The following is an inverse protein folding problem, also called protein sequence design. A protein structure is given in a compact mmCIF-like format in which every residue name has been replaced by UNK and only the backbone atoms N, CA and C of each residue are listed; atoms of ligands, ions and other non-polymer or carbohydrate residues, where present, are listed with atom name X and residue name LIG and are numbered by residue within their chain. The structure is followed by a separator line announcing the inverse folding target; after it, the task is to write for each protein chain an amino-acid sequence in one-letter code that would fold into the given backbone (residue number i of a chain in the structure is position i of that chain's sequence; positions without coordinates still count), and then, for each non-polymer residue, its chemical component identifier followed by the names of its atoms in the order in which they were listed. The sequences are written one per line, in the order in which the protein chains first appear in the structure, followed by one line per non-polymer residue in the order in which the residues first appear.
data_IF_455012130473
#
_entry.id   IF_455012130473
#
_cell.length_a   1.000
_cell.length_b   1.000
_cell.length_c   1.000
_cell.angle_alpha   90.00
_cell.angle_beta   90.00
_cell.angle_gamma   90.00
#
_symmetry.space_group_name_H-M   'P 1'
#
loop_
_entity.id
_entity.type
_entity.pdbx_description
1 polymer ?
#
# COMPACT_ATOMS: atom_id res chain seq x y z
N UNK A 1 -27.76 -18.16 8.44
CA UNK A 1 -26.42 -18.53 7.66
C UNK A 1 -26.04 -17.34 7.19
N UNK A 2 -24.56 -17.75 7.50
CA UNK A 2 -23.56 -15.94 6.87
C UNK A 2 -23.74 -16.37 5.30
N UNK A 3 -23.69 -15.45 4.44
CA UNK A 3 -23.08 -15.45 3.01
C UNK A 3 -22.37 -16.17 3.07
N UNK A 4 -22.17 -17.07 1.89
CA UNK A 4 -20.66 -18.06 1.20
C UNK A 4 -19.70 -16.98 1.37
N UNK A 5 -18.39 -17.13 2.20
CA UNK A 5 -17.56 -16.40 1.91
C UNK A 5 -16.84 -17.30 0.77
N UNK A 6 -17.23 -15.62 0.13
CA UNK A 6 -16.50 -15.67 -1.80
C UNK A 6 -15.10 -15.97 -1.82
N UNK A 7 -14.65 -17.29 -2.04
CA UNK A 7 -13.70 -17.46 -1.75
C UNK A 7 -12.56 -16.40 -3.47
N UNK A 8 -11.76 -15.91 -2.82
CA UNK A 8 -11.43 -15.08 -3.81
C UNK A 8 -10.02 -15.59 -4.48
N UNK A 9 -10.27 -16.06 -6.22
CA UNK A 9 -9.45 -16.81 -6.87
C UNK A 9 -9.26 -16.27 -8.05
N UNK A 10 -8.48 -16.01 -8.83
CA UNK A 10 -8.09 -15.35 -10.34
C UNK A 10 -8.42 -16.70 -11.06
N UNK A 11 -8.85 -16.76 -12.39
CA UNK A 11 -8.91 -17.22 -13.48
C UNK A 11 -8.06 -16.81 -14.53
N UNK A 12 -7.46 -18.18 -14.99
CA UNK A 12 -6.49 -17.92 -15.68
C UNK A 12 -6.63 -16.66 -16.80
N UNK A 13 -7.93 -16.46 -17.40
CA UNK A 13 -8.08 -15.59 -18.49
C UNK A 13 -7.81 -13.67 -17.42
N UNK A 14 -7.69 -13.92 -16.30
CA UNK A 14 -7.44 -12.30 -15.66
C UNK A 14 -6.08 -12.81 -15.55
N UNK A 15 -5.36 -13.80 -15.09
CA UNK A 15 -4.04 -13.84 -15.17
C UNK A 15 -3.71 -13.60 -16.37
N UNK A 16 -3.81 -13.83 -17.49
CA UNK A 16 -3.63 -13.88 -18.98
C UNK A 16 -3.20 -12.68 -19.56
N UNK A 17 -4.36 -11.74 -19.06
CA UNK A 17 -4.44 -10.67 -19.75
C UNK A 17 -3.65 -9.11 -18.61
N UNK A 18 -3.46 -9.42 -17.12
CA UNK A 18 -2.01 -8.82 -16.14
C UNK A 18 -1.34 -9.11 -16.62
N UNK A 19 -0.63 -10.43 -17.15
CA UNK A 19 1.03 -10.99 -17.60
C UNK A 19 1.13 -10.56 -19.05
N UNK A 20 -0.12 -10.85 -19.82
CA UNK A 20 0.18 -10.38 -21.67
C UNK A 20 0.64 -11.69 -22.01
N UNK A 21 1.07 -12.82 -20.59
CA UNK A 21 1.20 -14.29 -21.65
C UNK A 21 0.12 -14.99 -21.78
N UNK A 22 0.00 -15.91 -22.26
CA UNK A 22 -0.97 -16.99 -22.66
C UNK A 22 -1.56 -17.80 -21.66
N UNK A 23 -2.84 -17.87 -21.82
CA UNK A 23 -3.34 -19.19 -20.87
C UNK A 23 -2.38 -20.15 -20.49
N UNK A 24 -2.05 -21.68 -21.29
CA UNK A 24 -1.31 -22.02 -21.29
C UNK A 24 0.27 -21.76 -20.40
N UNK A 25 1.00 -20.45 -20.53
CA UNK A 25 2.00 -20.60 -20.06
C UNK A 25 1.49 -19.68 -18.27
N UNK A 26 0.42 -19.47 -18.57
CA UNK A 26 0.03 -18.82 -17.02
C UNK A 26 0.03 -20.57 -16.25
N UNK A 27 -1.05 -21.41 -16.79
CA UNK A 27 -1.01 -22.66 -16.02
C UNK A 27 0.04 -23.19 -15.97
N UNK A 28 1.29 -23.46 -16.59
CA UNK A 28 2.34 -24.05 -16.67
C UNK A 28 3.22 -23.24 -15.53
N UNK A 29 3.09 -21.69 -14.73
CA UNK A 29 3.18 -21.45 -13.47
C UNK A 29 3.01 -21.95 -12.78
N UNK A 30 1.03 -22.37 -12.85
CA UNK A 30 0.45 -22.82 -11.60
C UNK A 30 1.24 -24.10 -11.37
N UNK A 31 0.99 -25.08 -12.31
CA UNK A 31 1.45 -26.20 -12.05
C UNK A 31 2.85 -26.66 -11.55
N UNK A 32 4.06 -25.20 -11.69
CA UNK A 32 4.78 -25.52 -11.30
C UNK A 32 5.40 -25.37 -10.12
N UNK A 33 4.18 -24.78 -9.28
CA UNK A 33 3.97 -24.09 -8.04
C UNK A 33 4.48 -22.77 -7.85
N UNK A 34 4.71 -21.91 -8.92
CA UNK A 34 5.13 -20.93 -8.99
C UNK A 34 4.26 -19.27 -8.85
N UNK A 35 2.83 -19.69 -9.27
CA UNK A 35 1.94 -19.10 -8.89
C UNK A 35 0.53 -19.67 -8.29
N UNK A 36 -0.13 -19.30 -7.34
CA UNK A 36 -1.26 -20.14 -6.78
C UNK A 36 -2.23 -18.94 -6.76
N UNK A 37 -3.28 -19.47 -7.63
CA UNK A 37 -4.35 -18.71 -8.41
C UNK A 37 -5.39 -17.71 -6.87
N UNK A 38 -5.43 -18.99 -6.20
CA UNK A 38 -6.11 -18.58 -4.71
C UNK A 38 -5.65 -17.64 -3.75
N UNK A 39 -4.56 -17.44 -3.79
CA UNK A 39 -3.44 -16.31 -2.77
C UNK A 39 -2.95 -15.28 -3.29
N UNK A 40 -3.65 -14.13 -2.95
CA UNK A 40 -3.61 -12.93 -3.32
C UNK A 40 -2.51 -12.71 -2.91
N UNK A 41 -1.12 -13.17 -2.09
CA UNK A 41 0.16 -12.65 -1.79
C UNK A 41 0.91 -13.38 -3.27
N UNK A 42 0.69 -14.63 -3.38
CA UNK A 42 1.05 -15.31 -4.52
C UNK A 42 0.99 -14.43 -5.80
N UNK A 43 -0.37 -14.21 -5.70
CA UNK A 43 -0.77 -13.47 -7.67
C UNK A 43 0.51 -12.15 -7.71
N UNK A 44 0.18 -11.22 -6.39
CA UNK A 44 0.95 -9.70 -6.48
C UNK A 44 2.27 -9.88 -6.61
N UNK A 45 3.03 -10.68 -6.09
CA UNK A 45 4.22 -11.55 -5.91
C UNK A 45 4.70 -11.90 -7.53
N UNK A 46 3.90 -12.23 -8.55
CA UNK A 46 3.70 -12.79 -9.67
C UNK A 46 3.82 -12.00 -10.49
N UNK A 47 2.43 -11.01 -10.57
CA UNK A 47 2.41 -9.75 -11.62
C UNK A 47 3.67 -8.55 -10.75
N UNK A 48 4.33 -8.28 -9.94
CA UNK A 48 5.19 -7.88 -9.80
C UNK A 48 6.66 -8.36 -10.84
N UNK A 49 6.65 -9.12 -10.80
CA UNK A 49 7.59 -9.88 -11.58
C UNK A 49 7.34 -9.89 -13.05
N UNK A 50 6.03 -10.40 -13.38
CA UNK A 50 5.70 -10.74 -15.05
C UNK A 50 4.60 -10.34 -15.24
N UNK A 51 3.90 -9.14 -14.89
CA UNK A 51 2.91 -8.62 -14.79
C UNK A 51 3.12 -7.96 -16.20
N UNK A 52 2.30 -6.74 -17.01
CA UNK A 52 2.70 -5.85 -17.77
C UNK A 52 2.65 -4.75 -16.98
N UNK A 53 3.61 -3.76 -17.96
CA UNK A 53 4.30 -2.58 -17.81
C UNK A 53 2.86 -1.89 -16.72
N UNK A 54 2.37 -1.64 -16.84
CA UNK A 54 0.80 -0.85 -16.61
C UNK A 54 0.95 -1.22 -15.56
N UNK A 55 0.60 -2.84 -15.06
CA UNK A 55 0.34 -3.32 -14.19
C UNK A 55 1.58 -3.69 -12.79
N UNK A 56 2.63 -3.58 -13.11
CA UNK A 56 3.41 -3.27 -12.44
C UNK A 56 3.57 -2.00 -11.79
N UNK A 57 3.58 -0.96 -12.86
CA UNK A 57 3.30 0.30 -12.41
C UNK A 57 2.36 0.82 -11.14
N UNK A 58 1.23 0.18 -11.62
CA UNK A 58 -0.66 0.50 -10.49
C UNK A 58 0.31 -0.45 -9.33
N UNK A 59 1.04 -1.52 -9.63
CA UNK A 59 1.54 -1.99 -7.65
C UNK A 59 2.42 -0.87 -7.43
N UNK A 60 3.38 -0.28 -7.78
CA UNK A 60 4.43 0.03 -7.37
C UNK A 60 3.64 1.68 -7.10
N UNK A 61 2.77 2.34 -7.73
CA UNK A 61 1.95 3.86 -6.88
C UNK A 61 1.47 3.18 -6.07
N UNK A 62 0.65 2.10 -5.92
CA UNK A 62 -0.15 1.73 -4.68
C UNK A 62 0.88 1.64 -3.65
N UNK A 63 1.51 1.09 -3.22
CA UNK A 63 2.76 0.95 -2.59
C UNK A 63 2.93 2.37 -2.19
N UNK A 64 3.61 3.05 -2.33
CA UNK A 64 3.90 4.22 -2.15
C UNK A 64 2.90 5.41 -1.85
N UNK A 65 1.27 5.20 -2.06
CA UNK A 65 0.85 5.80 -1.57
C UNK A 65 -0.10 5.11 -0.27
N UNK A 66 0.04 4.13 -0.01
CA UNK A 66 0.00 3.04 1.50
C UNK A 66 0.94 3.94 2.55
N UNK A 67 2.42 4.08 1.52
CA UNK A 67 2.95 5.21 3.12
C UNK A 67 2.30 5.90 3.26
N UNK A 68 2.10 7.18 2.02
CA UNK A 68 1.24 8.42 2.34
C UNK A 68 0.01 8.14 3.67
N UNK A 69 -0.73 7.11 3.46
CA UNK A 69 -1.77 7.06 3.98
C UNK A 69 -1.71 6.63 5.87
N UNK A 70 -0.94 5.88 6.15
CA UNK A 70 -0.10 5.54 7.07
C UNK A 70 0.63 6.29 7.87
N UNK A 71 1.64 7.10 7.60
CA UNK A 71 2.38 8.57 7.87
C UNK A 71 1.02 9.55 8.11
N UNK A 72 0.47 9.60 6.97
CA UNK A 72 -1.00 10.81 7.66
C UNK A 72 -1.24 10.67 8.86
N UNK A 73 -1.80 9.34 9.14
CA UNK A 73 -2.86 8.71 10.41
C UNK A 73 -1.63 8.60 11.63
N UNK A 74 -0.57 8.87 11.61
CA UNK A 74 0.66 8.35 12.67
C UNK A 74 1.56 9.76 12.68
N UNK A 75 0.95 10.47 11.96
CA UNK A 75 1.95 12.01 12.38
C UNK A 75 2.00 12.71 13.79
N UNK A 76 2.82 11.87 14.88
CA UNK A 76 3.00 12.48 16.29
C UNK A 76 2.56 13.71 16.09
N UNK A 77 1.35 14.93 16.68
CA UNK A 77 1.60 16.46 16.30
C UNK A 77 2.62 16.90 17.21
N UNK A 78 3.67 17.30 16.06
CA UNK A 78 5.07 17.86 16.10
C UNK A 78 4.59 18.64 17.41
N UNK A 79 5.33 18.55 18.41
CA UNK A 79 5.10 19.61 19.78
C UNK A 79 5.71 20.64 19.65
N UNK A 80 5.49 21.57 19.10
CA UNK A 80 6.05 23.11 18.91
C UNK A 80 7.77 23.22 19.59
N UNK A 81 8.23 23.33 18.60
CA UNK A 81 10.04 23.27 19.16
C UNK A 81 10.20 23.86 20.64
N UNK A 82 11.01 23.02 20.81
CA UNK A 82 11.71 23.45 22.73
C UNK A 82 12.81 24.15 22.47
N UNK A 83 12.44 25.32 22.22
CA UNK A 83 14.00 26.28 21.70
C UNK A 83 14.65 26.57 23.35
N UNK A 84 16.04 25.81 23.53
CA UNK A 84 16.67 26.37 24.63
C UNK A 84 17.37 27.57 24.68
N UNK A 85 17.70 28.36 25.26
CA UNK A 85 18.14 30.03 25.72
C UNK A 85 19.70 29.70 25.69
N UNK A 86 20.44 30.80 25.50
CA UNK A 86 21.91 30.16 26.18
C UNK A 86 22.19 30.33 27.35
N UNK A 87 20.93 30.23 28.53
CA UNK A 87 21.62 29.80 29.54
C UNK A 87 20.51 28.51 29.90
N UNK A 88 20.80 27.56 29.11
CA UNK A 88 19.86 26.43 29.40
C UNK A 88 18.43 25.84 30.15
N UNK A 89 18.17 27.00 30.34
CA UNK A 89 16.58 27.27 30.63
C UNK A 89 15.47 26.99 29.39
N UNK A 90 14.20 25.66 30.06
CA UNK A 90 13.77 25.46 28.58
C UNK A 90 11.99 26.75 28.78
N UNK A 91 11.59 27.19 28.00
CA UNK A 91 10.81 27.72 27.76
C UNK A 91 9.76 27.65 26.70
N UNK A 92 8.68 27.12 27.80
CA UNK A 92 7.34 26.52 26.96
C UNK A 92 6.77 27.70 26.00
N UNK A 93 7.03 27.88 24.56
CA UNK A 93 6.57 29.18 24.49
C UNK A 93 4.77 28.75 24.56
N UNK A 94 4.07 29.05 24.65
CA UNK A 94 2.77 29.20 24.74
C UNK A 94 1.95 30.46 23.59
N UNK A 95 1.75 29.69 22.56
CA UNK A 95 1.39 30.39 21.36
C UNK A 95 -0.28 30.67 21.59
N UNK A 96 -0.70 32.10 22.04
CA UNK A 96 -1.81 32.19 22.51
C UNK A 96 -3.00 32.30 20.83
N UNK A 97 -3.49 31.39 20.31
CA UNK A 97 -4.25 32.02 19.86
C UNK A 97 -5.59 32.80 20.27
N UNK A 98 -5.46 33.56 19.58
CA UNK A 98 -6.30 35.04 19.46
C UNK A 98 -7.64 34.28 19.04
N UNK A 99 -8.80 34.62 19.42
CA UNK A 99 -9.84 34.24 18.68
C UNK A 99 -10.34 35.36 17.64
N UNK A 100 -10.57 34.92 16.37
CA UNK A 100 -11.15 35.80 15.35
C UNK A 100 -12.83 36.06 15.72
N UNK A 101 -12.92 37.55 15.46
CA UNK A 101 -14.20 37.69 15.46
C UNK A 101 -14.32 38.12 14.01
N UNK A 102 -16.11 37.41 14.44
CA UNK A 102 -16.65 37.55 13.19
C UNK A 102 -16.80 39.22 12.73
#
# INVERSE_FOLDING_TARGET
MAPPVQKFCYDYSDLSRLTGMTTSGVSQHVSRGNLIPSDLVSVASFLARHGTEDVRLEIVYRMMMIDRQTSERERPQSTEGIGRDHDGKIEIKHSKRAPKKQ
#
